data_IF_688740007519
#
_entry.id   IF_688740007519
#
_cell.length_a   1.000
_cell.length_b   1.000
_cell.length_c   1.000
_cell.angle_alpha   90.00
_cell.angle_beta   90.00
_cell.angle_gamma   90.00
#
_symmetry.space_group_name_H-M   'P 1'
#
loop_
_entity.id
_entity.type
_entity.pdbx_description
1 polymer ?
#
# COMPACT_ATOMS: atom_id res chain seq x y z
N UNK A 1 27.65 -1.76 -9.70
CA UNK A 1 26.25 -0.96 -9.97
C UNK A 1 25.91 -0.71 -8.52
N UNK A 2 25.16 0.33 -9.14
CA UNK A 2 24.66 1.04 -7.66
C UNK A 2 23.59 0.32 -7.12
N UNK A 3 23.41 0.93 -5.99
CA UNK A 3 22.73 0.00 -4.79
C UNK A 3 21.07 1.14 -5.29
N UNK A 4 20.09 0.28 -5.33
CA UNK A 4 19.05 1.20 -5.96
C UNK A 4 18.14 1.53 -4.54
N UNK A 5 17.67 2.75 -4.20
CA UNK A 5 16.84 3.32 -3.11
C UNK A 5 16.19 2.50 -2.05
N UNK A 6 15.70 1.60 -2.81
CA UNK A 6 14.88 0.35 -1.48
C UNK A 6 15.82 -0.47 -0.88
N UNK A 7 17.15 -0.70 -1.62
CA UNK A 7 17.93 -1.27 -1.30
C UNK A 7 19.41 -0.86 0.18
N UNK A 8 18.98 0.36 0.20
CA UNK A 8 19.94 1.44 0.66
C UNK A 8 19.00 1.67 2.18
N UNK A 9 17.68 1.20 2.23
CA UNK A 9 17.16 1.29 3.12
C UNK A 9 18.07 0.30 4.07
N UNK A 10 18.12 0.48 5.73
CA UNK A 10 18.67 -0.29 6.81
C UNK A 10 17.29 -0.66 7.31
N UNK A 11 16.63 -1.77 6.83
CA UNK A 11 15.57 -2.66 7.04
C UNK A 11 15.57 -3.70 8.39
N UNK A 12 17.07 -3.63 9.44
CA UNK A 12 16.98 -3.96 10.43
C UNK A 12 16.81 -2.76 11.75
N UNK A 13 16.23 -1.52 10.94
CA UNK A 13 15.89 -0.76 12.14
C UNK A 13 14.43 -0.20 11.84
N UNK A 14 13.88 -0.62 10.81
CA UNK A 14 12.60 -0.05 10.01
C UNK A 14 11.50 -0.69 11.17
N UNK A 15 10.44 0.01 11.25
CA UNK A 15 9.60 -0.12 12.49
C UNK A 15 8.15 0.12 11.51
N UNK A 16 7.34 -0.44 12.06
CA UNK A 16 6.09 -0.76 11.37
C UNK A 16 5.83 1.10 11.41
N UNK A 17 4.70 1.68 10.29
CA UNK A 17 4.42 3.15 9.76
C UNK A 17 4.57 3.31 8.49
N UNK A 18 4.61 5.03 8.64
CA UNK A 18 4.12 5.18 7.12
C UNK A 18 5.46 6.30 7.02
N UNK A 19 5.94 6.04 5.72
CA UNK A 19 7.46 7.05 5.65
C UNK A 19 7.40 7.43 3.90
N UNK A 20 7.85 8.44 3.97
CA UNK A 20 7.82 8.81 2.21
C UNK A 20 9.00 8.02 1.83
N UNK A 21 8.75 6.99 1.07
CA UNK A 21 9.86 6.31 0.28
C UNK A 21 10.77 7.10 -1.06
N UNK A 22 10.09 7.37 -1.66
CA UNK A 22 10.50 8.22 -3.21
C UNK A 22 9.42 9.70 -3.40
N UNK A 23 9.94 10.75 -3.96
CA UNK A 23 9.37 11.92 -4.48
C UNK A 23 9.83 11.65 -5.94
N UNK A 24 8.92 11.87 -7.09
CA UNK A 24 9.16 11.99 -8.52
C UNK A 24 8.41 13.59 -8.59
N UNK A 25 8.82 14.42 -9.63
CA UNK A 25 8.12 15.11 -10.60
C UNK A 25 8.03 14.33 -11.80
N UNK A 26 6.56 15.32 -12.32
CA UNK A 26 6.35 14.03 -13.99
C UNK A 26 5.80 15.68 -14.36
N UNK A 27 6.11 16.19 -14.90
CA UNK A 27 5.63 17.72 -15.82
C UNK A 27 5.50 18.59 -15.11
N UNK A 28 5.98 18.96 -13.70
CA UNK A 28 5.67 19.80 -12.51
C UNK A 28 4.78 19.24 -12.25
N UNK A 29 4.24 18.32 -11.94
CA UNK A 29 3.43 16.89 -10.87
C UNK A 29 4.09 16.19 -9.71
N UNK A 30 4.12 16.92 -8.89
CA UNK A 30 4.53 15.54 -7.58
C UNK A 30 4.14 14.26 -7.70
N UNK A 31 5.18 13.24 -7.62
CA UNK A 31 4.49 11.96 -7.61
C UNK A 31 5.41 11.61 -6.05
N UNK A 32 4.22 11.38 -4.88
CA UNK A 32 5.09 10.33 -3.98
C UNK A 32 4.67 8.84 -3.80
N UNK A 33 5.43 8.45 -3.75
CA UNK A 33 5.34 6.90 -2.93
C UNK A 33 5.64 6.57 -1.44
N UNK A 34 4.74 6.37 -1.15
CA UNK A 34 4.53 6.15 0.42
C UNK A 34 5.27 4.74 0.69
N UNK A 35 5.86 4.69 1.68
CA UNK A 35 5.78 2.77 2.20
C UNK A 35 4.91 3.09 3.83
N UNK A 36 4.27 1.94 3.64
CA UNK A 36 3.07 1.71 4.65
C UNK A 36 3.36 0.37 4.88
N UNK A 37 4.89 0.40 5.95
CA UNK A 37 5.08 -0.65 6.57
C UNK A 37 4.78 -1.33 7.69
N UNK A 38 3.64 -2.37 7.53
CA UNK A 38 3.02 -3.15 8.54
C UNK A 38 3.38 -4.02 9.53
N UNK A 39 4.43 -4.25 9.46
CA UNK A 39 5.47 -5.20 10.58
C UNK A 39 6.59 -4.84 10.19
N UNK A 40 7.54 -5.19 11.18
CA UNK A 40 8.90 -4.72 11.10
C UNK A 40 9.76 -5.71 10.52
N UNK A 41 10.38 -5.37 9.42
CA UNK A 41 11.14 -6.46 8.43
C UNK A 41 11.97 -7.57 9.24
N UNK A 42 12.04 -8.67 9.29
CA UNK A 42 13.08 -9.91 9.88
C UNK A 42 12.87 -10.02 11.45
N UNK A 43 11.69 -9.22 11.59
CA UNK A 43 11.52 -9.38 13.33
C UNK A 43 10.41 -10.03 13.57
N UNK A 44 9.31 -9.02 13.18
CA UNK A 44 7.90 -9.74 12.96
C UNK A 44 7.30 -10.85 11.84
N UNK A 45 6.53 -11.42 12.21
CA UNK A 45 6.16 -12.65 11.03
C UNK A 45 5.53 -11.37 9.46
N UNK A 46 6.31 -11.59 8.45
CA UNK A 46 5.34 -11.24 7.23
C UNK A 46 3.99 -11.49 7.22
N UNK A 47 2.98 -10.62 6.27
CA UNK A 47 1.95 -11.08 6.11
C UNK A 47 1.81 -11.92 5.14
N UNK A 48 0.62 -13.15 5.46
CA UNK A 48 0.52 -14.22 4.58
C UNK A 48 0.09 -13.81 3.49
N UNK A 49 0.70 -14.22 2.63
CA UNK A 49 0.72 -13.76 0.66
C UNK A 49 -0.96 -13.47 0.56
N UNK A 50 -2.07 -14.93 1.28
CA UNK A 50 -3.32 -14.91 0.86
C UNK A 50 -4.18 -13.41 1.51
N UNK A 51 -3.54 -13.36 2.70
CA UNK A 51 -4.09 -12.13 3.37
C UNK A 51 -3.68 -10.83 2.99
N UNK A 52 -2.64 -10.29 2.37
CA UNK A 52 -2.15 -9.20 2.06
C UNK A 52 -2.66 -8.92 0.28
N UNK A 53 -2.77 -9.81 0.12
CA UNK A 53 -3.52 -9.83 -1.39
C UNK A 53 -5.16 -9.53 -1.22
N UNK A 54 -5.86 -9.74 -0.80
CA UNK A 54 -6.83 -9.56 0.09
C UNK A 54 -7.42 -7.77 0.20
N UNK A 55 -6.11 -7.75 1.27
CA UNK A 55 -6.04 -6.29 1.58
C UNK A 55 -5.71 -5.50 0.18
N UNK A 56 -5.20 -6.19 -0.37
CA UNK A 56 -4.63 -5.50 -1.39
C UNK A 56 -6.07 -4.59 -2.53
N UNK A 57 -7.18 -5.91 -2.48
CA UNK A 57 -7.92 -5.72 -3.44
C UNK A 57 -9.36 -5.11 -2.62
N UNK A 58 -9.59 -5.05 -0.92
CA UNK A 58 -10.15 -4.11 -0.31
C UNK A 58 -9.74 -2.54 -0.47
N UNK A 59 -8.47 -2.75 0.09
CA UNK A 59 -8.12 -0.68 0.05
C UNK A 59 -7.88 -0.55 -1.27
N UNK A 60 -7.72 -1.15 -2.22
CA UNK A 60 -7.73 -0.40 -3.70
C UNK A 60 -9.45 0.05 -3.56
N UNK A 61 -10.17 -1.08 -3.46
CA UNK A 61 -11.62 -0.71 -3.60
C UNK A 61 -12.00 0.80 -3.19
N UNK A 62 -11.71 0.87 -1.62
CA UNK A 62 -11.69 1.79 -0.99
C UNK A 62 -11.24 3.16 -1.25
N UNK A 63 -10.00 3.34 -1.99
CA UNK A 63 -8.96 4.03 -2.43
C UNK A 63 -9.32 5.06 -3.53
N UNK A 64 -10.14 3.91 -4.38
CA UNK A 64 -10.61 4.30 -5.93
C UNK A 64 -12.29 5.01 -5.67
N UNK A 65 -12.57 4.78 -4.23
CA UNK A 65 -14.11 4.97 -4.15
C UNK A 65 -14.37 6.36 -2.67
N UNK A 66 -13.00 7.02 -2.33
CA UNK A 66 -12.53 7.81 -1.71
C UNK A 66 -13.19 9.35 -2.61
N UNK A 67 -13.67 9.69 -1.84
CA UNK A 67 -14.37 10.87 -2.79
C UNK A 67 -13.52 11.94 -2.51
N UNK A 68 -12.20 12.06 -1.78
CA UNK A 68 -11.38 13.07 -1.83
C UNK A 68 -9.89 12.76 -2.49
N UNK A 69 -9.44 11.86 -2.07
CA UNK A 69 -8.74 10.69 -3.12
C UNK A 69 -8.16 10.09 -3.90
N UNK A 70 -9.95 9.80 -4.56
CA UNK A 70 -9.89 9.02 -5.66
C UNK A 70 -8.94 9.45 -7.10
N UNK A 71 -9.16 10.39 -7.16
CA UNK A 71 -7.95 10.86 -8.86
C UNK A 71 -6.92 11.01 -8.48
N UNK A 72 -6.19 10.96 -6.88
CA UNK A 72 -5.46 11.59 -6.66
C UNK A 72 -4.30 10.00 -6.48
N UNK A 73 -4.76 9.10 -6.24
CA UNK A 73 -4.37 7.50 -6.28
C UNK A 73 -3.76 7.00 -7.53
N UNK A 74 -2.33 6.64 -7.69
CA UNK A 74 -2.12 5.79 -8.75
C UNK A 74 -2.11 4.55 -8.78
N UNK A 75 -1.37 3.95 -7.86
CA UNK A 75 -0.86 2.72 -7.46
C UNK A 75 -1.50 2.58 -5.93
N UNK A 76 -1.58 1.12 -5.60
CA UNK A 76 -1.93 0.16 -4.35
C UNK A 76 -1.06 -0.66 -4.40
N UNK A 77 -0.82 -1.54 -3.60
CA UNK A 77 -0.10 -2.90 -3.77
C UNK A 77 0.92 -2.99 -2.72
N UNK A 78 1.27 -4.79 -2.57
CA UNK A 78 2.34 -5.45 -1.67
C UNK A 78 3.41 -5.06 -1.82
N UNK A 79 4.49 -5.24 -1.27
CA UNK A 79 5.39 -5.29 -1.31
C UNK A 79 6.45 -6.88 -1.35
N UNK A 80 7.16 -6.99 -2.36
CA UNK A 80 7.87 -8.61 -2.43
C UNK A 80 7.82 -8.91 -1.63
N UNK A 81 8.39 -8.61 -0.04
CA UNK A 81 9.10 -8.98 0.61
C UNK A 81 7.09 -9.48 1.97
N UNK A 82 6.26 -8.97 1.65
CA UNK A 82 5.11 -9.09 2.53
C UNK A 82 4.70 -8.34 3.68
N UNK A 83 5.82 -7.38 4.17
CA UNK A 83 5.84 -6.80 5.51
C UNK A 83 5.58 -4.87 5.10
N UNK A 84 4.72 -4.94 4.29
CA UNK A 84 3.96 -3.78 3.70
C UNK A 84 3.37 -3.66 2.09
N UNK A 85 2.96 -2.81 1.90
CA UNK A 85 2.72 -1.64 0.61
C UNK A 85 2.98 -0.69 0.51
N UNK A 86 2.98 -0.29 -1.16
CA UNK A 86 3.13 1.28 -1.49
C UNK A 86 2.22 1.47 -1.76
N UNK A 87 2.11 2.50 -1.69
CA UNK A 87 0.78 4.01 -2.17
C UNK A 87 1.58 5.01 -2.58
N UNK A 88 0.69 4.99 -4.23
CA UNK A 88 1.84 5.71 -5.05
C UNK A 88 0.85 7.39 -5.62
N UNK A 89 0.87 8.38 -4.82
CA UNK A 89 -0.47 9.05 -5.04
C UNK A 89 0.26 10.33 -5.82
N UNK A 90 -0.69 11.44 -6.69
CA UNK A 90 -0.55 11.82 -7.05
C UNK A 90 -0.35 13.61 -6.69
N UNK A 91 0.63 14.21 -6.30
CA UNK A 91 0.82 14.99 -5.26
C UNK A 91 1.48 14.75 -4.19
N UNK A 92 1.85 15.77 -3.28
CA UNK A 92 2.78 15.50 -2.00
C UNK A 92 2.38 16.03 -0.57
N UNK A 93 1.21 14.98 -0.20
CA UNK A 93 0.41 14.66 1.43
C UNK A 93 1.25 14.87 2.18
N UNK A 94 1.31 15.34 3.46
CA UNK A 94 2.41 14.89 4.66
C UNK A 94 1.49 13.67 5.34
N UNK A 95 2.84 13.00 5.58
CA UNK A 95 2.47 11.37 5.95
C UNK A 95 1.29 11.41 7.20
N UNK A 96 0.98 12.44 7.86
CA UNK A 96 -0.38 12.40 8.93
C UNK A 96 -1.41 12.37 8.12
N UNK A 97 -1.33 12.97 7.06
CA UNK A 97 -2.91 13.12 6.27
C UNK A 97 -3.03 11.31 5.42
N UNK A 98 -1.83 11.25 5.32
CA UNK A 98 -1.98 9.30 4.76
C UNK A 98 -2.18 8.54 6.00
N UNK A 99 -1.76 8.91 6.87
CA UNK A 99 -2.02 8.26 8.44
C UNK A 99 -3.31 8.17 8.40
N UNK A 100 -4.15 9.05 7.98
CA UNK A 100 -5.90 9.50 8.47
C UNK A 100 -6.42 8.60 7.44
N UNK A 101 -5.78 8.77 6.58
CA UNK A 101 -6.16 8.02 5.50
C UNK A 101 -6.73 6.58 5.46
N UNK A 102 -5.44 5.83 6.07
CA UNK A 102 -5.24 4.27 5.73
C UNK A 102 -5.85 3.46 7.56
N UNK A 103 -5.71 4.50 8.02
CA UNK A 103 -6.60 4.42 9.44
C UNK A 103 -8.29 4.30 9.08
N UNK A 104 -8.87 5.04 7.89
CA UNK A 104 -10.09 4.95 7.33
C UNK A 104 -10.09 3.77 6.56
N UNK A 105 -8.86 2.73 5.56
CA UNK A 105 -9.10 2.52 4.75
C UNK A 105 -9.41 1.09 5.40
N UNK A 106 -8.10 1.05 6.34
CA UNK A 106 -7.99 -0.56 7.10
C UNK A 106 -9.35 -0.22 8.27
N UNK A 107 -10.01 0.39 8.59
CA UNK A 107 -11.32 0.28 9.11
C UNK A 107 -12.34 -0.14 8.37
N UNK A 108 -12.28 0.43 7.20
CA UNK A 108 -12.91 -0.63 5.91
C UNK A 108 -12.67 -1.65 5.80
N UNK A 109 -11.40 -2.07 5.77
CA UNK A 109 -10.95 -4.05 5.57
C UNK A 109 -12.13 -4.50 6.98
N UNK A 110 -11.70 -4.16 8.11
CA UNK A 110 -12.05 -4.86 9.31
C UNK A 110 -13.78 -4.77 9.61
N UNK A 111 -14.14 -3.72 8.55
CA UNK A 111 -16.06 -3.94 9.07
C UNK A 111 -16.31 -4.87 7.95
N UNK A 112 -15.21 -5.00 6.55
CA UNK A 112 -16.04 -5.36 5.26
C UNK A 112 -16.78 -6.74 5.67
N UNK A 113 -18.24 -7.34 5.04
CA UNK A 113 -18.62 -8.48 4.67
C UNK A 113 -18.94 -8.34 3.75
N UNK A 114 -19.35 -9.94 3.32
CA UNK A 114 -19.11 -10.36 1.65
C UNK A 114 -18.19 -10.52 1.30
N UNK A 115 -18.41 -10.61 -0.36
CA UNK A 115 -17.15 -11.48 -1.01
C UNK A 115 -16.27 -10.24 -1.00
N UNK A 116 -14.90 -10.68 -1.61
CA UNK A 116 -14.02 -9.52 -1.79
C UNK A 116 -14.17 -9.68 -3.23
N UNK A 117 -13.95 -8.41 -3.60
CA UNK A 117 -14.16 -8.01 -4.71
C UNK A 117 -13.07 -8.13 -5.87
N UNK A 118 -13.18 -8.52 -6.85
CA UNK A 118 -12.05 -9.02 -7.81
C UNK A 118 -11.62 -10.24 -7.56
N UNK A 119 -12.25 -11.21 -7.09
CA UNK A 119 -11.53 -12.70 -6.57
C UNK A 119 -12.05 -13.30 -7.85
N UNK A 120 -12.68 -13.20 -9.27
CA UNK A 120 -13.11 -14.29 -9.64
C UNK A 120 -12.13 -14.22 -10.90
N UNK A 121 -11.65 -15.60 -11.72
CA UNK A 121 -10.65 -16.03 -12.67
C UNK A 121 -10.64 -14.81 -13.73
N UNK A 122 -12.05 -14.29 -13.95
CA UNK A 122 -12.08 -12.89 -15.09
C UNK A 122 -11.41 -11.82 -14.58
N UNK A 123 -11.16 -11.80 -13.21
CA UNK A 123 -10.81 -10.12 -12.06
C UNK A 123 -9.24 -10.57 -11.62
N UNK A 124 -8.96 -11.37 -11.68
CA UNK A 124 -7.90 -11.38 -10.81
C UNK A 124 -7.15 -12.96 -11.57
N UNK A 125 -5.31 -12.40 -11.29
CA UNK A 125 -4.29 -13.33 -11.72
C UNK A 125 -4.33 -14.60 -10.95
N UNK A 126 -4.94 -14.54 -9.71
CA UNK A 126 -5.06 -15.84 -8.25
C UNK A 126 -5.75 -15.40 -7.87
N UNK A 127 -6.91 -15.77 -8.08
CA UNK A 127 -7.87 -15.83 -7.81
C UNK A 127 -8.38 -16.60 -6.42
N UNK A 128 -7.25 -17.78 -6.11
CA UNK A 128 -8.00 -19.02 -5.39
C UNK A 128 -6.58 -18.21 -3.86
N UNK A 129 -6.04 -17.28 -4.45
CA UNK A 129 -4.79 -16.91 -2.89
C UNK A 129 -5.48 -15.62 -2.47
N UNK A 130 -6.54 -16.21 -2.09
CA UNK A 130 -7.45 -15.17 -1.16
C UNK A 130 -7.62 -15.46 0.56
#
# INVERSE_FOLDING_TARGET
MDLIPSFAIDHTHLLPGIYISRQDEVAGTPITTYDIRMTAPNREPAVAPAAIHTIEHLVATFLRNDDRYKDAVIYWGPMGCMTGNYLIMKGAFPCQEIRELMIRAFQYVVDYRGEVPGTTPATCGNCLMH
#
